data_IF_857451995495
#
_entry.id   IF_857451995495
#
_cell.length_a   1.000
_cell.length_b   1.000
_cell.length_c   1.000
_cell.angle_alpha   90.00
_cell.angle_beta   90.00
_cell.angle_gamma   90.00
#
_symmetry.space_group_name_H-M   'P 1'
#
loop_
_entity.id
_entity.type
_entity.pdbx_description
1 polymer ?
#
# COMPACT_ATOMS: atom_id res chain seq x y z
N UNK A 1 -17.56 -8.66 13.37
CA UNK A 1 -18.33 -8.49 12.10
C UNK A 1 -19.08 -9.72 11.68
N UNK A 2 -20.32 -10.21 12.07
CA UNK A 2 -21.33 -11.53 11.67
C UNK A 2 -21.56 -11.63 11.03
N UNK A 3 -20.45 -11.49 9.41
CA UNK A 3 -21.54 -11.47 8.10
C UNK A 3 -21.60 -13.32 7.75
N UNK A 4 -22.72 -13.68 7.36
CA UNK A 4 -22.87 -15.01 6.78
C UNK A 4 -21.30 -15.45 6.33
N UNK A 5 -21.23 -16.69 5.66
CA UNK A 5 -20.15 -17.21 4.93
C UNK A 5 -20.64 -17.57 3.78
N UNK A 6 -19.91 -17.47 2.49
CA UNK A 6 -19.98 -17.80 0.77
C UNK A 6 -19.63 -19.36 1.39
N UNK A 7 -20.57 -19.65 -0.08
CA UNK A 7 -20.34 -21.47 0.38
C UNK A 7 -19.17 -21.98 -0.84
N UNK A 8 -18.61 -20.97 -1.67
CA UNK A 8 -17.65 -21.19 -2.45
C UNK A 8 -16.22 -20.35 -1.18
N UNK A 9 -15.25 -21.13 -1.55
CA UNK A 9 -13.86 -20.82 -0.82
C UNK A 9 -13.09 -19.79 -1.78
N UNK A 10 -13.49 -19.48 -2.90
CA UNK A 10 -12.92 -18.74 -3.52
C UNK A 10 -13.28 -17.21 -3.50
N UNK A 11 -14.50 -17.38 -3.81
CA UNK A 11 -15.14 -15.68 -2.99
C UNK A 11 -15.19 -15.78 -1.62
N UNK A 12 -15.24 -16.26 -0.51
CA UNK A 12 -14.50 -16.70 0.40
C UNK A 12 -13.45 -15.59 0.76
N UNK A 13 -12.03 -16.22 0.11
CA UNK A 13 -10.70 -15.69 -0.01
C UNK A 13 -10.87 -14.39 -0.67
N UNK A 14 -11.59 -14.07 -1.74
CA UNK A 14 -11.73 -12.41 -2.23
C UNK A 14 -12.60 -11.97 -1.00
N UNK A 15 -13.59 -12.43 -0.29
CA UNK A 15 -14.54 -10.99 0.39
C UNK A 15 -13.31 -10.65 1.45
N UNK A 16 -12.27 -11.85 2.01
CA UNK A 16 -11.35 -11.68 3.32
C UNK A 16 -10.50 -10.61 2.81
N UNK A 17 -9.58 -10.72 1.42
CA UNK A 17 -9.19 -9.38 1.01
C UNK A 17 -9.93 -8.31 0.81
N UNK A 18 -10.91 -8.08 0.27
CA UNK A 18 -11.39 -7.05 -0.09
C UNK A 18 -11.52 -6.17 1.75
N UNK A 19 -12.12 -6.58 2.75
CA UNK A 19 -12.08 -6.57 3.97
C UNK A 19 -10.73 -6.30 4.77
N UNK A 20 -9.84 -6.94 4.15
CA UNK A 20 -8.23 -6.73 4.69
C UNK A 20 -7.81 -5.11 4.15
N UNK A 21 -8.77 -5.04 2.71
CA UNK A 21 -8.98 -3.51 1.55
C UNK A 21 -9.18 -2.67 2.49
N UNK A 22 -10.23 -2.47 3.48
CA UNK A 22 -11.34 -1.95 4.22
C UNK A 22 -12.23 -1.73 3.40
N UNK A 23 -12.68 -2.99 2.47
CA UNK A 23 -14.05 -2.61 1.81
C UNK A 23 -14.96 -3.32 2.89
N UNK A 24 -16.04 -3.02 2.97
CA UNK A 24 -17.28 -2.98 3.71
C UNK A 24 -18.38 -4.55 3.10
N UNK A 25 -17.99 -5.37 3.43
CA UNK A 25 -18.50 -6.27 2.98
C UNK A 25 -20.20 -6.82 3.68
N UNK A 26 -21.23 -6.80 2.85
CA UNK A 26 -22.46 -7.10 3.59
C UNK A 26 -23.55 -8.32 3.00
N UNK A 27 -23.84 -9.68 3.98
CA UNK A 27 -24.42 -10.70 3.62
C UNK A 27 -26.13 -10.03 3.32
N UNK A 28 -26.34 -10.58 2.13
CA UNK A 28 -27.71 -10.21 1.98
C UNK A 28 -28.81 -10.97 3.23
N UNK A 29 -30.26 -11.07 3.19
CA UNK A 29 -30.41 -11.59 4.46
C UNK A 29 -32.05 -12.33 3.16
N UNK A 30 -31.23 -12.90 2.41
CA UNK A 30 -32.29 -13.96 1.63
C UNK A 30 -32.75 -13.64 0.68
N UNK A 31 -33.58 -14.54 -0.19
CA UNK A 31 -34.46 -14.17 -1.52
C UNK A 31 -33.88 -13.28 -2.71
N UNK A 32 -32.83 -13.63 -3.03
CA UNK A 32 -32.00 -13.10 -4.50
C UNK A 32 -31.07 -14.09 -4.54
N UNK A 33 -30.46 -14.06 -6.35
CA UNK A 33 -29.88 -14.49 -6.85
C UNK A 33 -28.35 -13.70 -6.09
N UNK A 34 -28.20 -12.94 -5.79
CA UNK A 34 -27.04 -12.09 -4.46
C UNK A 34 -26.94 -12.60 -3.23
N UNK A 35 -25.93 -13.38 -2.91
CA UNK A 35 -25.35 -13.58 -1.63
C UNK A 35 -25.49 -12.48 -1.18
N UNK A 36 -24.72 -11.22 -1.99
CA UNK A 36 -24.30 -9.95 -0.69
C UNK A 36 -24.34 -9.16 -1.33
N UNK A 37 -23.72 -7.60 -0.94
CA UNK A 37 -23.08 -6.59 -1.66
C UNK A 37 -21.63 -6.04 -0.65
N UNK A 38 -20.67 -5.96 -1.65
CA UNK A 38 -19.13 -5.11 -1.18
C UNK A 38 -19.63 -3.57 -1.61
N UNK A 39 -19.22 -2.97 -0.12
CA UNK A 39 -19.28 -1.23 -0.85
C UNK A 39 -17.65 -0.59 -0.52
N UNK A 40 -17.43 0.02 -1.28
CA UNK A 40 -16.51 0.41 -1.61
C UNK A 40 -16.00 1.95 -0.06
N UNK A 41 -15.13 1.51 0.78
CA UNK A 41 -15.04 2.69 2.09
C UNK A 41 -14.51 4.05 1.42
N UNK A 42 -14.13 4.31 0.12
CA UNK A 42 -14.08 5.98 -0.41
C UNK A 42 -14.85 6.60 -0.57
N UNK A 43 -15.85 6.27 -1.69
CA UNK A 43 -16.91 7.16 -1.58
C UNK A 43 -16.15 8.02 -2.33
N UNK A 44 -16.04 7.87 -3.74
CA UNK A 44 -14.78 9.21 -4.77
C UNK A 44 -15.60 9.23 -5.67
N UNK A 45 -15.74 10.04 -6.15
CA UNK A 45 -16.26 10.42 -7.91
C UNK A 45 -15.42 9.29 -8.79
N UNK A 46 -14.36 9.47 -8.54
CA UNK A 46 -12.99 8.57 -9.42
C UNK A 46 -12.76 7.29 -8.83
N UNK A 47 -14.48 7.06 -8.30
CA UNK A 47 -14.24 5.07 -8.43
C UNK A 47 -15.42 4.66 -9.82
N UNK A 48 -15.01 3.32 -10.06
CA UNK A 48 -15.16 2.76 -11.13
C UNK A 48 -16.70 2.98 -11.38
N UNK A 49 -17.47 3.62 -11.12
CA UNK A 49 -18.82 3.74 -10.88
C UNK A 49 -19.12 5.41 -10.62
N UNK A 50 -18.41 6.44 -10.90
CA UNK A 50 -18.53 7.90 -10.63
C UNK A 50 -19.05 8.16 -9.47
N UNK A 51 -19.71 7.26 -8.93
CA UNK A 51 -20.46 7.76 -7.24
C UNK A 51 -20.16 7.06 -6.06
N UNK A 52 -20.34 5.46 -6.54
CA UNK A 52 -20.32 4.55 -5.39
C UNK A 52 -19.83 3.43 -6.05
N UNK A 53 -18.48 2.46 -5.76
CA UNK A 53 -17.96 1.64 -5.87
C UNK A 53 -18.94 0.34 -5.23
N UNK A 54 -19.88 0.11 -5.50
CA UNK A 54 -20.69 -1.05 -5.11
C UNK A 54 -21.00 -2.24 -5.81
N UNK A 55 -20.36 -3.41 -5.25
CA UNK A 55 -20.30 -4.72 -6.50
C UNK A 55 -21.35 -6.34 -5.48
N UNK A 56 -22.09 -6.68 -6.62
CA UNK A 56 -22.75 -7.49 -5.62
C UNK A 56 -22.56 -8.65 -5.85
N UNK A 57 -22.40 -9.66 -4.92
CA UNK A 57 -21.43 -11.29 -4.93
C UNK A 57 -22.72 -12.04 -4.72
N UNK A 58 -22.45 -12.93 -5.99
CA UNK A 58 -23.12 -14.05 -6.70
C UNK A 58 -23.26 -15.30 -5.68
N UNK A 59 -24.43 -15.72 -5.53
CA UNK A 59 -24.61 -17.00 -4.34
C UNK A 59 -23.92 -18.69 -5.47
N UNK A 60 -24.14 -18.70 -6.63
CA UNK A 60 -23.82 -19.70 -7.47
C UNK A 60 -23.31 -18.94 -8.79
N UNK A 61 -21.80 -18.55 -9.05
CA UNK A 61 -21.27 -18.11 -10.07
C UNK A 61 -21.19 -19.63 -10.85
N UNK A 62 -21.43 -19.17 -12.05
CA UNK A 62 -21.06 -20.02 -13.07
C UNK A 62 -19.34 -20.87 -12.82
N UNK A 63 -18.46 -19.92 -12.19
CA UNK A 63 -17.52 -20.29 -12.43
C UNK A 63 -16.80 -19.26 -11.66
N UNK A 64 -16.48 -19.59 -9.85
CA UNK A 64 -16.07 -19.21 -8.53
C UNK A 64 -14.82 -18.57 -8.42
N UNK A 65 -13.58 -19.34 -9.38
CA UNK A 65 -12.48 -18.66 -9.55
C UNK A 65 -12.64 -17.14 -10.38
N UNK A 66 -13.26 -17.19 -11.51
CA UNK A 66 -13.21 -16.32 -12.10
C UNK A 66 -14.16 -15.19 -11.51
N UNK A 67 -15.55 -15.41 -10.78
CA UNK A 67 -16.41 -14.46 -10.10
C UNK A 67 -15.31 -13.80 -9.02
N UNK A 68 -14.80 -14.65 -8.05
CA UNK A 68 -13.33 -14.15 -7.37
C UNK A 68 -12.12 -13.40 -7.26
N UNK A 69 -11.52 -13.74 -8.76
CA UNK A 69 -11.12 -12.92 -9.28
C UNK A 69 -11.37 -11.49 -9.56
N UNK A 70 -12.15 -11.68 -10.41
CA UNK A 70 -13.54 -10.20 -10.18
C UNK A 70 -13.55 -9.38 -9.30
N UNK A 71 -13.94 -9.80 -8.50
CA UNK A 71 -13.78 -9.39 -6.87
C UNK A 71 -12.52 -8.74 -6.57
N UNK A 72 -11.59 -9.23 -6.48
CA UNK A 72 -10.19 -8.70 -6.23
C UNK A 72 -9.71 -8.09 -7.29
N UNK A 73 -9.76 -7.93 -8.36
CA UNK A 73 -9.60 -7.02 -9.49
C UNK A 73 -10.68 -5.64 -8.79
N UNK A 74 -11.86 -5.73 -8.63
CA UNK A 74 -12.61 -4.10 -8.17
C UNK A 74 -11.59 -3.46 -7.07
N UNK A 75 -11.54 -4.46 -6.13
CA UNK A 75 -10.63 -4.10 -4.54
C UNK A 75 -9.31 -3.21 -5.62
N UNK A 76 -8.55 -3.79 -6.41
CA UNK A 76 -7.08 -3.54 -6.41
C UNK A 76 -7.34 -2.07 -7.38
N UNK A 77 -8.25 -1.88 -8.55
CA UNK A 77 -8.57 -1.19 -9.58
C UNK A 77 -9.39 0.11 -9.10
N UNK A 78 -9.75 0.23 -7.59
CA UNK A 78 -10.32 1.25 -7.11
C UNK A 78 -9.59 2.63 -7.12
N UNK A 79 -9.65 3.55 -7.61
CA UNK A 79 -8.74 4.41 -7.72
C UNK A 79 -7.96 5.26 -6.64
N UNK A 80 -9.27 5.43 -5.87
CA UNK A 80 -8.16 5.75 -4.48
C UNK A 80 -7.23 4.45 -3.22
N UNK A 81 -7.82 3.37 -3.79
CA UNK A 81 -6.57 2.32 -3.58
C UNK A 81 -5.59 2.74 -4.32
N UNK A 82 -5.65 2.81 -5.51
CA UNK A 82 -4.26 3.57 -5.87
C UNK A 82 -3.61 4.44 -5.54
N UNK A 83 -4.44 5.31 -5.39
CA UNK A 83 -3.71 6.61 -4.93
C UNK A 83 -3.37 6.90 -3.86
N UNK A 84 -4.00 5.61 -2.56
CA UNK A 84 -3.04 5.29 -1.42
C UNK A 84 -1.65 4.90 -1.88
N UNK A 85 -1.63 3.61 -2.63
CA UNK A 85 -0.25 3.20 -2.77
C UNK A 85 0.58 4.12 -3.42
N UNK A 86 0.44 4.81 -4.82
CA UNK A 86 1.13 6.00 -4.61
C UNK A 86 1.84 7.01 -3.81
N UNK A 87 1.05 7.60 -2.71
CA UNK A 87 0.44 8.29 -1.92
C UNK A 87 1.49 8.14 -1.02
N UNK A 88 1.97 6.72 -0.33
CA UNK A 88 2.43 5.60 0.90
C UNK A 88 3.65 5.26 0.21
N UNK A 89 3.91 5.45 -1.61
CA UNK A 89 5.09 5.12 -2.29
C UNK A 89 5.99 6.89 -2.23
N UNK A 90 5.44 7.82 -1.80
CA UNK A 90 5.45 8.83 -2.47
C UNK A 90 6.84 9.23 -1.18
N UNK A 91 5.76 9.26 -0.03
CA UNK A 91 5.95 9.34 1.69
C UNK A 91 7.44 8.29 1.81
N UNK A 92 7.10 7.16 1.23
CA UNK A 92 8.63 6.36 2.16
C UNK A 92 9.63 6.79 1.27
N UNK A 93 9.59 6.90 0.01
CA UNK A 93 10.75 7.86 -1.23
C UNK A 93 11.42 8.99 -0.18
N UNK A 94 10.36 9.93 -0.08
CA UNK A 94 10.70 11.17 0.96
C UNK A 94 11.40 10.72 2.38
N UNK A 95 11.03 9.57 3.01
CA UNK A 95 11.46 9.52 4.18
C UNK A 95 12.71 8.74 3.84
N UNK A 96 12.95 8.29 3.05
CA UNK A 96 14.48 7.54 2.46
C UNK A 96 15.29 8.65 2.06
N UNK A 97 14.99 9.34 1.48
CA UNK A 97 15.52 10.65 0.78
C UNK A 97 16.18 11.71 2.20
N UNK A 98 15.61 11.81 2.56
CA UNK A 98 15.97 12.30 4.62
C UNK A 98 17.06 11.48 5.37
N UNK A 99 16.86 10.26 4.99
CA UNK A 99 17.79 9.18 6.19
C UNK A 99 19.01 9.33 5.20
N UNK A 100 18.99 9.51 3.81
CA UNK A 100 20.18 9.58 2.80
C UNK A 100 20.96 10.66 3.48
N UNK A 101 20.48 11.83 3.13
CA UNK A 101 21.39 13.46 3.54
C UNK A 101 21.94 13.13 4.67
N UNK A 102 20.78 13.47 5.71
CA UNK A 102 21.15 13.04 7.46
C UNK A 102 22.65 12.69 7.38
N UNK A 103 22.92 11.17 6.97
CA UNK A 103 23.90 10.53 6.98
C UNK A 103 25.00 10.83 6.14
N UNK A 104 24.85 11.72 4.65
CA UNK A 104 25.86 12.36 4.16
C UNK A 104 26.63 13.33 5.06
N UNK A 105 25.30 14.13 5.67
CA UNK A 105 25.83 15.36 6.51
C UNK A 105 26.88 14.54 7.65
N UNK A 106 26.46 13.69 8.53
CA UNK A 106 26.68 13.64 9.36
C UNK A 106 28.85 12.89 9.04
N UNK A 107 28.86 12.46 8.09
CA UNK A 107 30.07 11.62 7.23
C UNK A 107 30.90 12.91 7.37
N UNK A 108 30.47 14.06 6.12
CA UNK A 108 31.00 15.01 6.26
C UNK A 108 31.90 15.98 7.20
N UNK A 109 30.73 16.16 8.55
CA UNK A 109 31.13 16.68 9.68
C UNK A 109 32.06 16.23 10.61
N UNK A 110 32.15 14.90 10.54
CA UNK A 110 33.38 13.80 11.12
C UNK A 110 34.46 14.02 10.13
N UNK A 111 34.60 14.32 8.81
CA UNK A 111 36.11 14.44 7.99
C UNK A 111 36.54 15.85 8.39
N UNK A 112 35.61 16.82 9.04
CA UNK A 112 36.10 18.34 9.20
C UNK A 112 36.76 18.00 10.47
N UNK A 113 36.31 17.73 11.47
CA UNK A 113 36.29 17.27 13.02
C UNK A 113 38.12 16.79 12.95
N UNK A 114 38.49 16.50 11.43
CA UNK A 114 40.16 15.73 12.26
C UNK A 114 40.80 16.52 11.88
N UNK A 115 41.76 17.11 13.10
CA UNK A 115 42.29 17.95 13.26
C UNK A 115 43.93 17.80 12.41
N UNK A 116 43.91 18.76 11.44
CA UNK A 116 45.34 18.83 10.31
C UNK A 116 46.35 18.62 11.24
N UNK A 117 46.77 16.97 11.03
CA UNK A 117 48.14 16.76 11.18
C UNK A 117 49.24 17.75 9.85
N UNK A 118 48.96 18.87 10.27
CA UNK A 118 50.58 19.53 9.96
C UNK A 118 51.70 19.03 10.20
N UNK A 119 52.12 18.15 9.53
CA UNK A 119 53.77 17.80 9.40
C UNK A 119 54.86 18.70 9.41
N UNK A 120 54.96 19.44 10.47
CA UNK A 120 56.34 19.77 10.48
C UNK A 120 57.19 18.75 10.39
N UNK A 121 57.95 19.16 8.86
CA UNK A 121 58.86 19.27 8.36
C UNK A 121 60.00 20.28 8.87
N UNK A 122 60.45 20.05 9.65
CA UNK A 122 61.58 21.15 10.30
C UNK A 122 63.36 20.54 9.90
N UNK A 123 63.54 21.36 9.10
CA UNK A 123 64.99 20.70 7.79
C UNK A 123 65.73 20.74 8.88
N UNK A 124 66.37 19.48 9.63
CA UNK A 124 67.86 19.50 10.23
C UNK A 124 68.56 20.08 9.27
N UNK A 125 69.56 20.86 8.51
CA UNK A 125 70.86 21.52 8.11
C UNK A 125 71.48 21.12 9.03
N UNK A 126 72.36 20.28 8.82
CA UNK A 126 73.99 20.55 9.03
C UNK A 126 74.61 21.32 8.49
N UNK A 127 75.06 22.27 9.42
CA UNK A 127 76.01 23.62 9.19
C UNK A 127 77.53 22.73 9.37
N UNK A 128 78.52 23.20 8.18
CA UNK A 128 79.70 22.67 8.56
C UNK A 128 80.70 22.41 9.64
#
# INVERSE_FOLDING_TARGET
MNRRTHSKKEVESALGYAEENGWRVVSGTGCGHAWGRMYCPYNDSDCRCGEFCITSIWCTPRNAVSHARTLRRIVENCAPHRHKVISFRVIAEAKRRVRTQQQHGQQQEQQEQQPGKDKEQTWNTPSH
#
